data_IF_892350660314
#
_entry.id   IF_892350660314
#
_cell.length_a   1.000
_cell.length_b   1.000
_cell.length_c   1.000
_cell.angle_alpha   90.00
_cell.angle_beta   90.00
_cell.angle_gamma   90.00
#
_symmetry.space_group_name_H-M   'P 1'
#
loop_
_entity.id
_entity.type
_entity.pdbx_description
1 polymer ?
#
# COMPACT_ATOMS: atom_id res chain seq x y z
N UNK A 1 -13.54 -15.63 2.59
CA UNK A 1 -11.92 -15.62 2.35
C UNK A 1 -11.54 -14.68 3.45
N UNK A 2 -10.59 -15.13 3.96
CA UNK A 2 -9.88 -14.42 5.17
C UNK A 2 -8.92 -13.23 4.38
N UNK A 3 -8.91 -12.04 4.94
CA UNK A 3 -8.58 -10.67 4.33
C UNK A 3 -7.11 -9.98 5.03
N UNK A 4 -6.33 -10.12 4.86
CA UNK A 4 -5.13 -9.68 5.75
C UNK A 4 -4.52 -8.36 5.01
N UNK A 5 -4.61 -7.15 5.07
CA UNK A 5 -4.09 -5.75 5.00
C UNK A 5 -2.75 -6.21 5.30
N UNK A 6 -1.41 -6.50 4.33
CA UNK A 6 0.23 -6.10 4.86
C UNK A 6 0.34 -4.97 4.22
N UNK A 7 0.82 -3.81 5.50
CA UNK A 7 1.07 -2.66 5.93
C UNK A 7 2.62 -2.46 5.90
N UNK A 8 3.18 -1.17 5.56
CA UNK A 8 4.47 -0.72 6.22
C UNK A 8 4.56 0.65 5.46
N UNK A 9 5.43 1.52 6.40
CA UNK A 9 5.76 2.68 6.11
C UNK A 9 6.66 2.59 5.15
N UNK A 10 7.25 3.97 4.39
CA UNK A 10 8.19 4.06 3.53
C UNK A 10 9.37 3.39 4.16
N UNK A 11 10.62 2.67 3.07
CA UNK A 11 11.88 2.24 3.48
C UNK A 11 11.72 1.10 4.67
N UNK A 12 10.50 0.31 5.16
CA UNK A 12 10.63 -0.59 6.20
C UNK A 12 10.90 -2.07 5.21
N UNK A 13 10.75 -2.59 4.00
CA UNK A 13 11.04 -3.03 3.19
C UNK A 13 9.66 -4.43 3.02
N UNK A 14 8.78 -3.77 2.98
CA UNK A 14 7.22 -4.63 2.81
C UNK A 14 7.56 -5.36 1.15
N UNK A 15 7.72 -5.13 0.43
CA UNK A 15 8.18 -4.95 -0.77
C UNK A 15 8.86 -6.66 -0.63
N UNK A 16 10.11 -6.79 0.07
CA UNK A 16 10.96 -8.14 0.57
C UNK A 16 9.47 -9.03 1.35
N UNK A 17 8.87 -8.79 2.25
CA UNK A 17 7.92 -9.39 3.02
C UNK A 17 7.00 -9.98 1.82
N UNK A 18 6.26 -9.24 1.29
CA UNK A 18 5.00 -9.30 0.28
C UNK A 18 6.12 -10.49 -1.06
N UNK A 19 7.16 -10.63 -1.20
CA UNK A 19 7.67 -11.64 -2.15
C UNK A 19 7.98 -12.58 -1.05
N UNK A 20 8.37 -12.87 -0.14
CA UNK A 20 8.54 -13.98 0.93
C UNK A 20 6.85 -14.97 0.74
N UNK A 21 5.90 -13.97 1.14
CA UNK A 21 4.61 -14.58 0.98
C UNK A 21 4.34 -15.21 0.38
N UNK A 22 4.17 -14.60 -0.95
CA UNK A 22 4.27 -15.08 -2.24
C UNK A 22 5.02 -16.20 -2.66
N UNK A 23 6.45 -16.62 -2.52
CA UNK A 23 7.22 -17.76 -2.52
C UNK A 23 6.50 -19.10 -1.53
N UNK A 24 5.78 -18.90 -0.49
CA UNK A 24 4.87 -19.42 0.47
C UNK A 24 4.09 -19.93 0.05
N UNK A 25 3.53 -19.58 -1.18
CA UNK A 25 2.46 -19.25 -1.73
C UNK A 25 1.26 -18.61 -1.81
N UNK A 26 1.51 -17.28 -0.65
CA UNK A 26 0.15 -16.70 -0.62
C UNK A 26 0.08 -15.94 -1.72
N UNK A 27 -1.37 -15.70 -1.61
CA UNK A 27 -2.16 -14.84 -2.45
C UNK A 27 -2.09 -13.11 -2.49
N UNK A 28 -1.75 -12.48 -3.35
CA UNK A 28 -1.03 -11.07 -2.86
C UNK A 28 -1.99 -10.14 -3.95
N UNK A 29 -2.78 -9.35 -3.82
CA UNK A 29 -3.14 -8.41 -4.79
C UNK A 29 -2.22 -6.74 -4.15
N UNK A 30 -1.82 -6.15 -5.11
CA UNK A 30 -1.03 -5.04 -4.94
C UNK A 30 -2.05 -3.96 -4.99
N UNK A 31 -2.56 -3.23 -4.05
CA UNK A 31 -3.13 -2.28 -3.87
C UNK A 31 -2.62 -0.94 -4.83
N UNK A 32 -1.43 -0.53 -5.13
CA UNK A 32 -0.81 0.22 -5.72
C UNK A 32 -0.72 0.33 -7.23
N UNK A 33 -1.02 -1.37 -7.35
CA UNK A 33 -1.54 -1.42 -8.76
C UNK A 33 -2.67 -1.04 -9.55
N UNK A 34 -3.30 -1.98 -8.50
CA UNK A 34 -5.25 -1.08 -8.34
C UNK A 34 -5.25 0.15 -8.77
N UNK A 35 -4.44 0.68 -7.60
CA UNK A 35 -4.60 2.37 -7.94
C UNK A 35 -4.24 2.85 -8.84
N UNK A 36 -3.18 2.31 -9.56
CA UNK A 36 -2.52 2.73 -11.01
C UNK A 36 -3.36 2.35 -12.29
N UNK A 37 -4.64 1.44 -11.96
CA UNK A 37 -5.01 0.93 -12.95
C UNK A 37 -6.37 1.27 -13.03
N UNK A 38 -7.26 1.84 -12.00
CA UNK A 38 -8.22 2.46 -12.02
C UNK A 38 -8.54 4.07 -12.62
N UNK A 39 -7.09 4.54 -12.59
CA UNK A 39 -6.84 6.00 -13.73
C UNK A 39 -5.82 5.70 -15.30
N UNK A 40 -6.34 4.02 -15.84
CA UNK A 40 -5.58 4.12 -17.12
C UNK A 40 -6.04 4.74 -17.74
N UNK A 41 -5.32 4.53 -19.23
CA UNK A 41 -5.78 5.54 -20.35
C UNK A 41 -7.65 4.87 -20.36
N UNK A 42 -8.51 5.82 -21.20
CA UNK A 42 -9.66 5.20 -21.33
C UNK A 42 -10.78 4.46 -20.01
N UNK A 43 -10.30 4.75 -18.73
CA UNK A 43 -11.00 4.14 -17.48
C UNK A 43 -11.99 6.07 -17.21
N UNK A 44 -13.01 5.61 -16.50
CA UNK A 44 -14.18 6.82 -15.88
C UNK A 44 -13.50 7.23 -14.97
N UNK A 45 -12.46 6.12 -14.05
CA UNK A 45 -11.59 7.49 -13.35
C UNK A 45 -10.59 8.22 -14.18
N UNK A 46 -9.79 8.54 -15.04
CA UNK A 46 -8.89 9.01 -15.76
C UNK A 46 -9.71 10.45 -16.09
N UNK A 47 -10.95 9.68 -16.38
CA UNK A 47 -12.18 11.18 -17.09
C UNK A 47 -12.78 11.64 -16.21
N UNK A 48 -12.81 11.52 -14.92
CA UNK A 48 -13.28 12.20 -13.76
C UNK A 48 -12.04 12.79 -13.08
N UNK A 49 -10.91 12.46 -13.25
CA UNK A 49 -9.82 13.29 -12.97
C UNK A 49 -9.26 14.34 -14.11
N UNK A 50 -9.82 14.28 -15.74
CA UNK A 50 -9.53 15.31 -16.65
C UNK A 50 -10.26 16.57 -16.29
N UNK A 51 -11.65 15.87 -15.66
CA UNK A 51 -13.16 16.82 -15.35
C UNK A 51 -12.75 17.53 -14.13
N UNK A 52 -12.16 17.21 -13.16
CA UNK A 52 -12.17 18.25 -11.74
C UNK A 52 -10.59 18.90 -12.01
N UNK A 53 -9.47 18.22 -12.46
CA UNK A 53 -8.50 19.00 -12.66
C UNK A 53 -7.77 19.73 -14.06
N UNK A 54 -8.66 19.13 -15.04
CA UNK A 54 -8.51 19.94 -16.70
C UNK A 54 -7.72 19.12 -17.27
N UNK A 55 -7.48 19.94 -18.58
CA UNK A 55 -7.06 18.41 -19.47
C UNK A 55 -4.93 18.55 -19.35
N UNK A 56 -4.40 19.49 -18.28
CA UNK A 56 -3.08 19.01 -17.99
C UNK A 56 -3.03 18.04 -17.06
N UNK A 57 -3.88 17.27 -16.45
CA UNK A 57 -4.19 16.21 -15.89
C UNK A 57 -3.57 14.90 -16.61
N UNK A 58 -3.42 14.82 -17.80
CA UNK A 58 -3.62 13.95 -18.64
C UNK A 58 -2.60 14.16 -19.13
N UNK A 59 -0.96 13.23 -19.55
CA UNK A 59 0.06 13.58 -20.16
C UNK A 59 -0.19 13.30 -22.03
N UNK A 60 0.88 13.16 -22.50
CA UNK A 60 0.86 13.46 -23.98
C UNK A 60 0.51 11.72 -24.21
N UNK A 61 1.06 10.95 -23.33
CA UNK A 61 0.55 9.50 -23.31
C UNK A 61 -0.90 9.05 -23.08
N UNK A 62 -1.08 9.61 -22.84
CA UNK A 62 -2.99 9.85 -21.80
C UNK A 62 -3.24 8.56 -21.19
N UNK A 63 -1.91 8.89 -20.43
CA UNK A 63 -2.14 8.38 -18.66
C UNK A 63 -2.30 9.63 -17.56
N UNK A 64 -2.73 9.56 -16.47
CA UNK A 64 -2.62 10.49 -15.48
C UNK A 64 -1.83 11.05 -15.48
N UNK A 65 -1.44 12.81 -15.42
CA UNK A 65 0.24 13.22 -15.35
C UNK A 65 0.61 12.90 -13.79
N UNK A 66 1.29 12.24 -13.61
CA UNK A 66 1.49 11.94 -11.69
C UNK A 66 2.17 13.54 -11.69
N UNK A 67 3.09 13.88 -12.09
CA UNK A 67 3.92 15.14 -11.90
C UNK A 67 3.39 16.44 -11.55
N UNK A 68 2.19 16.62 -12.60
CA UNK A 68 1.57 17.63 -12.41
C UNK A 68 0.30 17.69 -10.86
N UNK A 69 -0.36 16.18 -10.62
CA UNK A 69 -1.01 16.41 -10.01
C UNK A 69 -0.47 16.28 -8.65
N UNK A 70 0.65 15.51 -8.40
CA UNK A 70 1.50 15.63 -7.27
C UNK A 70 1.85 16.87 -6.68
N UNK A 71 2.33 17.94 -7.89
CA UNK A 71 2.67 19.46 -7.12
C UNK A 71 1.31 19.93 -7.15
N UNK A 72 0.14 19.85 -7.41
CA UNK A 72 -1.03 20.35 -7.34
C UNK A 72 -1.52 20.41 -5.97
N UNK A 73 -1.38 19.00 -5.60
CA UNK A 73 -2.27 18.23 -4.28
C UNK A 73 -0.86 18.99 -2.84
N UNK A 74 0.31 18.37 -3.26
CA UNK A 74 1.27 19.01 -2.64
C UNK A 74 0.93 20.26 -2.09
N UNK A 75 0.37 20.96 -2.98
CA UNK A 75 0.53 22.40 -1.93
C UNK A 75 -0.87 22.97 -1.89
N UNK A 76 -2.31 22.28 -2.27
CA UNK A 76 -3.57 22.34 -1.91
C UNK A 76 -4.53 21.18 -1.50
N UNK A 77 -4.32 21.06 -0.05
CA UNK A 77 -5.24 20.21 1.06
C UNK A 77 -6.69 19.68 0.22
N UNK A 78 -7.51 21.05 -0.75
CA UNK A 78 -8.04 21.00 -1.11
C UNK A 78 -8.38 20.17 -1.89
N UNK A 79 -7.00 20.61 -3.39
CA UNK A 79 -7.39 19.47 -4.74
C UNK A 79 -7.09 18.24 -4.04
N UNK A 80 -6.01 17.87 -2.68
CA UNK A 80 -5.53 16.31 -2.58
C UNK A 80 -7.00 15.63 -1.94
N UNK A 81 -7.71 16.17 -1.40
CA UNK A 81 -9.35 16.22 -0.72
C UNK A 81 -9.61 15.49 -2.31
N UNK A 82 -9.95 16.51 -3.13
CA UNK A 82 -10.67 16.15 -4.23
C UNK A 82 -10.36 15.34 -5.13
N UNK A 83 -9.42 14.98 -4.89
CA UNK A 83 -8.30 13.64 -5.73
C UNK A 83 -8.81 12.17 -4.54
N UNK A 84 -8.69 12.51 -3.56
CA UNK A 84 -8.80 11.12 -2.87
C UNK A 84 -10.53 10.74 -2.93
N UNK A 85 -11.28 11.73 -2.90
CA UNK A 85 -12.70 11.53 -3.18
C UNK A 85 -13.27 11.06 -4.63
N UNK A 86 -12.20 11.19 -5.69
CA UNK A 86 -12.19 10.44 -6.88
C UNK A 86 -11.93 9.05 -7.04
N UNK A 87 -10.69 8.89 -6.43
CA UNK A 87 -9.43 7.64 -6.23
C UNK A 87 -10.19 6.45 -5.43
N UNK A 88 -10.24 6.66 -4.26
CA UNK A 88 -10.80 6.05 -3.41
C UNK A 88 -12.08 5.20 -3.35
N UNK A 89 -12.83 5.40 -3.83
CA UNK A 89 -14.33 4.77 -4.26
C UNK A 89 -13.84 3.90 -5.41
N UNK A 90 -13.24 4.38 -6.09
CA UNK A 90 -12.77 4.03 -7.25
C UNK A 90 -12.19 2.55 -7.26
N UNK A 91 -10.78 2.77 -5.99
CA UNK A 91 -10.23 1.70 -5.67
C UNK A 91 -10.51 0.68 -4.97
N UNK A 92 -11.56 1.39 -4.25
CA UNK A 92 -12.45 0.38 -2.94
C UNK A 92 -13.27 -0.37 -3.80
N UNK A 93 -14.15 -0.49 -5.05
CA UNK A 93 -14.81 -0.65 -5.65
C UNK A 93 -13.95 -2.25 -6.77
N UNK A 94 -12.69 -1.75 -7.17
CA UNK A 94 -11.93 -2.71 -8.04
C UNK A 94 -11.93 -3.74 -7.01
N UNK A 95 -11.49 -3.43 -5.91
CA UNK A 95 -10.16 -4.44 -4.99
C UNK A 95 -11.63 -4.93 -4.61
N UNK A 96 -12.84 -4.64 -3.83
CA UNK A 96 -13.57 -5.57 -3.91
C UNK A 96 -14.41 -6.37 -4.94
N UNK A 97 -14.59 -5.95 -6.57
CA UNK A 97 -14.83 -6.65 -7.46
C UNK A 97 -13.78 -8.03 -7.38
N UNK A 98 -12.17 -7.98 -7.16
CA UNK A 98 -11.60 -8.97 -7.05
C UNK A 98 -11.63 -9.25 -6.03
N UNK A 99 -11.85 -9.26 -5.21
CA UNK A 99 -12.05 -10.08 -3.94
C UNK A 99 -13.48 -11.00 -4.24
N UNK A 100 -14.51 -10.25 -4.77
CA UNK A 100 -15.90 -11.15 -5.20
C UNK A 100 -15.25 -12.49 -6.22
N UNK A 101 -14.57 -11.80 -6.86
CA UNK A 101 -14.20 -12.60 -8.27
C UNK A 101 -13.30 -13.86 -7.76
N UNK A 102 -12.54 -13.90 -6.73
CA UNK A 102 -11.83 -15.26 -5.93
C UNK A 102 -12.32 -15.89 -5.15
N UNK A 103 -13.84 -15.36 -4.24
CA UNK A 103 -14.42 -15.67 -3.46
C UNK A 103 -15.21 -16.99 -4.59
N UNK A 104 -15.94 -16.55 -5.51
CA UNK A 104 -16.56 -17.55 -6.50
C UNK A 104 -15.68 -18.49 -6.97
N UNK A 105 -14.44 -18.08 -7.15
CA UNK A 105 -13.73 -18.86 -7.79
C UNK A 105 -12.75 -20.16 -6.98
N UNK A 106 -13.45 -19.75 -5.58
CA UNK A 106 -13.13 -20.62 -4.57
C UNK A 106 -11.29 -20.44 -4.24
N UNK A 107 -10.38 -19.45 -5.18
CA UNK A 107 -9.04 -19.74 -5.76
C UNK A 107 -8.47 -19.42 -3.97
N UNK A 108 -8.30 -19.15 -3.01
CA UNK A 108 -7.57 -19.22 -1.94
C UNK A 108 -8.62 -18.84 -0.51
N UNK A 109 -8.27 -19.57 0.60
CA UNK A 109 -8.74 -19.45 1.80
C UNK A 109 -8.06 -17.89 2.11
N UNK A 110 -6.97 -17.22 1.51
CA UNK A 110 -6.86 -16.16 2.37
C UNK A 110 -6.78 -15.48 1.31
N UNK A 111 -6.21 -14.21 1.18
CA UNK A 111 -5.53 -13.20 0.66
C UNK A 111 -4.96 -11.73 1.29
N UNK A 112 -3.85 -11.86 0.70
CA UNK A 112 -2.90 -10.26 1.23
C UNK A 112 -3.09 -8.90 0.34
N UNK A 113 -3.72 -7.85 0.78
CA UNK A 113 -3.94 -6.71 0.27
C UNK A 113 -2.33 -6.30 0.93
N UNK A 114 -1.55 -5.92 -0.34
CA UNK A 114 -0.59 -5.33 -0.47
C UNK A 114 -1.08 -3.77 -0.27
N UNK A 115 -0.77 -3.16 0.96
CA UNK A 115 -1.49 -1.80 0.95
C UNK A 115 -0.70 -0.58 1.97
N UNK A 116 0.27 -0.38 1.25
CA UNK A 116 1.23 0.69 2.14
C UNK A 116 0.73 2.03 2.33
N UNK A 117 -0.51 2.64 2.52
CA UNK A 117 -0.97 3.67 3.22
C UNK A 117 -2.89 3.23 3.74
N UNK A 118 -2.52 1.61 4.26
CA UNK A 118 -3.92 1.23 4.59
C UNK A 118 -4.61 1.86 6.17
N UNK A 119 -3.79 2.38 7.04
CA UNK A 119 -4.13 2.99 8.21
C UNK A 119 -4.46 4.49 7.99
N UNK A 120 -3.62 4.77 6.59
CA UNK A 120 -4.36 6.39 6.25
C UNK A 120 -5.25 6.48 5.44
N UNK A 121 -6.16 6.03 4.23
CA UNK A 121 -7.10 5.82 3.83
C UNK A 121 -8.00 4.89 4.87
N UNK A 122 -7.65 4.53 5.98
CA UNK A 122 -8.82 3.62 6.94
C UNK A 122 -9.61 1.98 6.11
N UNK A 123 -8.59 2.00 5.71
CA UNK A 123 -9.02 0.45 4.99
C UNK A 123 -8.73 -0.42 5.71
N UNK A 124 -8.02 -0.43 7.49
CA UNK A 124 -7.91 -1.37 8.18
C UNK A 124 -9.40 -1.77 8.78
N UNK A 125 -10.28 -1.33 8.30
CA UNK A 125 -11.76 -1.73 8.92
C UNK A 125 -12.52 -2.99 7.65
N UNK A 126 -12.08 -3.11 6.98
CA UNK A 126 -12.50 -3.94 5.46
C UNK A 126 -11.34 -5.05 5.49
N UNK A 127 -10.70 -5.46 6.67
CA UNK A 127 -9.66 -6.82 6.69
C UNK A 127 -10.01 -7.17 7.85
N UNK A 128 -9.67 -8.95 8.14
CA UNK A 128 -9.86 -9.47 9.21
C UNK A 128 -8.36 -8.98 10.26
N UNK A 129 -7.57 -9.08 9.81
CA UNK A 129 -6.21 -9.24 10.36
C UNK A 129 -5.46 -8.18 9.97
N UNK A 130 -4.23 -7.25 10.33
CA UNK A 130 -3.25 -6.29 9.64
C UNK A 130 -2.14 -6.96 10.68
N UNK A 131 -1.35 -7.23 9.47
CA UNK A 131 0.46 -7.48 9.38
C UNK A 131 1.22 -5.86 8.85
N UNK A 132 1.82 -6.16 9.97
CA UNK A 132 2.87 -4.57 9.72
C UNK A 132 4.24 -5.37 9.83
N UNK A 133 5.09 -4.65 8.57
CA UNK A 133 6.35 -4.67 8.84
C UNK A 133 6.92 -3.68 8.76
N UNK A 134 7.63 -3.53 9.83
CA UNK A 134 8.55 -3.07 10.82
C UNK A 134 9.78 -2.63 11.00
N UNK A 135 10.45 -1.43 11.37
CA UNK A 135 11.65 -1.26 11.23
C UNK A 135 11.84 0.20 12.06
N UNK A 136 12.73 0.52 12.98
CA UNK A 136 12.84 1.58 14.35
C UNK A 136 13.14 2.45 13.47
N UNK A 137 12.22 4.28 13.78
CA UNK A 137 12.82 5.12 12.84
C UNK A 137 13.95 5.27 12.42
N UNK A 138 15.17 4.85 13.07
CA UNK A 138 16.76 5.35 12.84
C UNK A 138 16.91 4.62 11.31
N UNK A 139 16.45 2.93 11.49
CA UNK A 139 16.42 2.29 10.81
C UNK A 139 15.94 2.71 9.09
N UNK A 140 14.97 3.18 9.04
CA UNK A 140 13.62 3.06 8.18
C UNK A 140 14.47 4.59 7.43
N UNK A 141 14.98 5.77 8.17
CA UNK A 141 15.71 7.05 7.89
C UNK A 141 16.94 6.62 7.23
N UNK A 142 17.48 5.78 7.46
CA UNK A 142 18.79 5.59 7.12
C UNK A 142 18.54 4.93 5.60
N UNK A 143 17.93 3.64 5.86
CA UNK A 143 17.24 2.73 4.11
C UNK A 143 16.74 3.92 3.35
N UNK A 144 16.28 4.75 3.86
CA UNK A 144 15.39 5.63 2.85
C UNK A 144 16.63 6.91 2.25
N UNK A 145 17.47 7.20 2.93
CA UNK A 145 18.57 8.16 2.50
C UNK A 145 19.10 7.48 1.77
N UNK A 146 19.42 6.32 1.86
CA UNK A 146 20.79 5.65 1.08
C UNK A 146 19.87 4.46 -0.42
N UNK A 147 18.33 4.32 -0.19
CA UNK A 147 18.07 3.89 -1.48
C UNK A 147 17.57 5.07 -2.60
N UNK A 148 17.50 5.92 -2.47
CA UNK A 148 17.19 7.13 -3.01
C UNK A 148 18.28 8.79 -2.91
N UNK A 149 18.95 8.43 -2.08
CA UNK A 149 20.23 9.41 -2.29
C UNK A 149 19.43 10.68 -1.60
N UNK A 150 18.60 10.71 -0.76
CA UNK A 150 17.88 11.66 -0.10
C UNK A 150 18.60 12.27 0.85
N UNK A 151 18.97 13.69 1.18
CA UNK A 151 19.47 14.47 2.31
C UNK A 151 18.38 14.00 3.64
N UNK A 152 19.17 14.30 4.62
CA UNK A 152 18.03 14.29 5.85
C UNK A 152 16.69 14.67 5.93
N UNK A 153 16.72 16.05 5.29
CA UNK A 153 15.31 16.93 5.54
C UNK A 153 14.66 16.22 4.65
N UNK A 154 14.91 15.98 3.01
CA UNK A 154 14.41 15.22 2.02
C UNK A 154 13.63 13.76 2.85
N UNK A 155 14.37 12.91 3.46
CA UNK A 155 13.51 11.79 3.60
C UNK A 155 12.68 12.08 5.03
N UNK A 156 12.59 12.72 5.71
CA UNK A 156 12.07 13.44 7.29
C UNK A 156 10.84 13.46 6.38
N UNK A 157 10.68 14.49 5.31
CA UNK A 157 9.58 14.63 5.24
C UNK A 157 8.66 13.56 4.30
N UNK A 158 9.49 13.20 3.72
CA UNK A 158 8.48 12.07 3.56
C UNK A 158 7.90 11.14 4.41
N UNK A 159 8.93 10.44 5.78
CA UNK A 159 8.30 10.06 6.29
C UNK A 159 7.38 10.44 7.25
N UNK A 160 7.18 11.67 7.48
CA UNK A 160 6.17 12.52 8.17
C UNK A 160 5.23 12.33 7.36
N UNK A 161 5.15 12.41 5.68
CA UNK A 161 3.71 12.36 5.58
C UNK A 161 3.14 11.26 5.38
N UNK A 162 3.27 10.14 6.36
CA UNK A 162 2.64 9.01 6.50
C UNK A 162 2.52 8.78 8.29
N UNK A 163 1.61 8.03 8.79
CA UNK A 163 1.47 8.13 9.77
C UNK A 163 2.80 7.10 10.52
N UNK A 164 3.43 7.43 11.27
CA UNK A 164 4.13 6.87 12.27
C UNK A 164 4.39 5.72 12.77
N UNK A 165 5.41 4.62 11.81
CA UNK A 165 5.50 3.63 11.96
C UNK A 165 5.24 2.99 13.58
N UNK A 166 5.67 3.02 14.19
CA UNK A 166 5.55 2.90 15.89
C UNK A 166 3.90 3.07 16.17
N UNK A 167 3.37 4.20 15.51
CA UNK A 167 1.81 4.26 15.70
C UNK A 167 1.23 3.00 14.93
N UNK A 168 1.01 2.73 13.75
CA UNK A 168 1.06 1.86 13.18
C UNK A 168 1.41 0.22 14.02
N UNK A 169 2.51 0.05 14.20
CA UNK A 169 2.85 -1.50 15.10
C UNK A 169 1.96 -1.29 16.28
N UNK A 170 1.35 -0.19 17.18
CA UNK A 170 0.41 0.00 18.19
C UNK A 170 -1.31 -0.97 17.95
N UNK A 171 -1.47 -0.54 16.43
CA UNK A 171 -2.41 -0.82 15.83
C UNK A 171 -2.83 -2.49 15.38
N UNK A 172 -1.35 -2.92 14.63
CA UNK A 172 -1.47 -4.21 13.38
C UNK A 172 -1.45 -4.93 14.97
N UNK A 173 -2.21 -6.50 14.13
CA UNK A 173 -2.35 -7.38 14.59
C UNK A 173 -1.03 -8.01 14.70
N UNK A 174 -0.28 -8.25 13.76
CA UNK A 174 0.77 -9.04 13.72
C UNK A 174 1.88 -8.10 13.20
N UNK A 175 3.22 -8.08 13.59
CA UNK A 175 3.90 -7.15 13.45
C UNK A 175 5.41 -8.38 12.69
N UNK A 176 5.99 -8.19 11.94
CA UNK A 176 7.25 -8.82 10.95
C UNK A 176 8.41 -7.39 11.50
N UNK A 177 9.37 -7.90 12.44
CA UNK A 177 10.15 -7.00 12.25
C UNK A 177 11.32 -7.09 11.51
N UNK A 178 11.74 -6.15 10.72
CA UNK A 178 13.03 -6.46 8.95
C UNK A 178 13.87 -5.26 9.64
N UNK A 179 13.76 -5.18 10.82
CA UNK A 179 15.09 -4.54 11.25
C UNK A 179 16.59 -5.69 11.22
N UNK A 180 16.56 -7.03 11.58
CA UNK A 180 17.68 -7.42 11.26
C UNK A 180 18.01 -7.92 10.01
N UNK A 181 18.59 -9.25 10.08
CA UNK A 181 19.15 -10.05 8.82
C UNK A 181 17.70 -10.75 8.15
N UNK A 182 17.91 -10.98 6.63
CA UNK A 182 17.03 -11.52 5.60
C UNK A 182 16.27 -12.53 6.38
N UNK A 183 17.41 -13.62 6.80
CA UNK A 183 17.09 -14.29 7.06
C UNK A 183 15.64 -14.58 8.34
N UNK A 184 16.12 -13.85 9.51
CA UNK A 184 15.13 -13.86 10.85
C UNK A 184 13.99 -12.94 10.17
N UNK A 185 14.20 -12.27 8.94
CA UNK A 185 13.00 -11.33 8.48
C UNK A 185 11.74 -13.05 8.00
N UNK A 186 12.60 -13.86 6.74
CA UNK A 186 12.31 -14.55 6.44
C UNK A 186 11.55 -15.85 7.73
N UNK A 187 12.38 -16.26 8.54
CA UNK A 187 11.57 -16.81 9.36
C UNK A 187 10.27 -16.31 10.43
N UNK A 188 10.23 -15.06 10.70
CA UNK A 188 8.71 -14.24 11.52
C UNK A 188 8.18 -15.08 10.03
N UNK A 189 8.20 -14.46 9.18
CA UNK A 189 7.13 -14.56 8.05
C UNK A 189 7.07 -16.23 7.77
N UNK A 190 7.80 -16.64 7.83
CA UNK A 190 7.21 -18.20 7.46
C UNK A 190 6.35 -18.59 9.04
N UNK A 191 6.77 -18.19 10.13
CA UNK A 191 6.23 -19.01 11.23
C UNK A 191 4.75 -18.02 11.35
N UNK A 192 4.60 -17.03 11.06
CA UNK A 192 3.43 -16.28 10.74
C UNK A 192 2.49 -16.98 10.20
N UNK A 193 2.95 -16.97 8.83
CA UNK A 193 2.11 -18.05 7.71
C UNK A 193 1.86 -19.30 8.30
N UNK A 194 2.65 -20.35 8.50
CA UNK A 194 2.08 -21.58 9.08
C UNK A 194 0.90 -21.51 10.35
N UNK A 195 0.84 -20.90 11.19
CA UNK A 195 0.19 -20.32 12.09
C UNK A 195 -1.28 -19.95 11.14
N UNK A 196 -1.13 -18.91 10.40
CA UNK A 196 -2.36 -18.04 9.63
C UNK A 196 -3.10 -19.82 8.97
N UNK A 197 -1.89 -20.48 8.59
CA UNK A 197 -2.76 -21.93 7.61
C UNK A 197 -3.44 -22.78 8.79
N UNK A 198 -3.09 -22.91 9.92
CA UNK A 198 -3.49 -23.87 10.72
C UNK A 198 -4.74 -23.18 11.32
N UNK A 199 -4.75 -22.52 11.13
CA UNK A 199 -6.37 -21.62 11.85
C UNK A 199 -6.89 -20.94 10.62
N UNK A 200 -7.26 -21.61 9.61
CA UNK A 200 -8.24 -21.60 8.36
C UNK A 200 -8.43 -23.08 8.09
#
# INVERSE_FOLDING_TARGET
MYRIGLTGSIATGKSTVTNMLKELGAFVIDCDKTARDVVAPGTRGLAKIEAVFGKDAVAADGFMDRVYIGDLVFRNPEMKKRLENILFPLIFEALNEELLRLEREGATPVVFLDMPLLYEVKYDSYVDEVWLVYVPFEVQLSRLMKRNGYTKEEALLRIHSQIPVDKKKALAQQVIDNSGTLEDTKEQVRSLWERLQMRL
#
